data_IF_396626960098
#
_entry.id   IF_396626960098
#
_cell.length_a   1.000
_cell.length_b   1.000
_cell.length_c   1.000
_cell.angle_alpha   90.00
_cell.angle_beta   90.00
_cell.angle_gamma   90.00
#
_symmetry.space_group_name_H-M   'P 1'
#
loop_
_entity.id
_entity.type
_entity.pdbx_description
1 polymer ?
#
# COMPACT_ATOMS: atom_id res chain seq x y z
N UNK A 1 10.31 6.55 8.94
CA UNK A 1 10.74 5.74 8.08
C UNK A 1 9.84 5.98 6.64
N UNK A 2 10.39 6.06 6.43
CA UNK A 2 9.67 6.11 4.57
C UNK A 2 9.85 4.98 3.26
N UNK A 3 10.25 3.53 3.72
CA UNK A 3 10.02 2.72 3.22
C UNK A 3 10.51 1.27 4.17
N UNK A 4 9.66 0.22 3.78
CA UNK A 4 10.41 -1.06 4.33
C UNK A 4 10.39 -1.57 3.27
N UNK A 5 11.50 -3.06 3.34
CA UNK A 5 11.93 -4.18 2.41
C UNK A 5 11.01 -5.04 3.30
N UNK A 6 10.13 -5.88 3.46
CA UNK A 6 10.34 -7.10 4.01
C UNK A 6 10.94 -8.32 3.63
N UNK A 7 10.96 -9.37 4.64
CA UNK A 7 11.84 -9.97 4.92
C UNK A 7 11.28 -11.22 3.90
N UNK A 8 9.91 -11.19 3.34
CA UNK A 8 9.16 -12.00 2.24
C UNK A 8 9.61 -11.76 0.94
N UNK A 9 9.94 -12.76 0.26
CA UNK A 9 10.38 -12.96 -1.45
C UNK A 9 9.01 -13.70 -1.73
N UNK A 10 8.96 -13.58 -3.07
CA UNK A 10 7.42 -14.24 -3.69
C UNK A 10 8.09 -15.08 -4.89
N UNK A 11 8.04 -16.05 -5.58
CA UNK A 11 8.42 -16.48 -6.74
C UNK A 11 7.89 -16.24 -7.87
N UNK A 12 8.45 -15.19 -8.64
CA UNK A 12 8.73 -14.54 -9.62
C UNK A 12 8.30 -15.23 -10.93
N UNK A 13 8.83 -16.54 -10.95
CA UNK A 13 8.58 -17.65 -11.98
C UNK A 13 7.25 -17.32 -12.03
N UNK A 14 6.13 -18.27 -10.76
CA UNK A 14 5.17 -17.82 -11.00
C UNK A 14 4.10 -16.62 -11.35
N UNK A 15 4.71 -15.69 -10.78
CA UNK A 15 4.62 -14.20 -10.96
C UNK A 15 4.24 -14.06 -12.40
N UNK A 16 5.28 -14.60 -13.18
CA UNK A 16 5.39 -13.92 -14.50
C UNK A 16 4.37 -15.08 -15.02
N UNK A 17 4.68 -16.20 -14.83
CA UNK A 17 3.73 -17.25 -15.67
C UNK A 17 2.23 -16.40 -15.85
N UNK A 18 1.61 -16.65 -14.88
CA UNK A 18 -0.07 -15.63 -14.39
C UNK A 18 -0.05 -13.98 -15.05
N UNK A 19 0.83 -13.31 -15.22
CA UNK A 19 1.12 -11.97 -15.89
C UNK A 19 1.04 -12.08 -17.50
N UNK A 20 1.68 -13.23 -17.74
CA UNK A 20 1.48 -13.49 -19.34
C UNK A 20 0.00 -13.47 -19.75
N UNK A 21 -0.99 -14.21 -18.55
CA UNK A 21 -2.54 -14.86 -19.06
C UNK A 21 -3.22 -13.16 -19.07
N UNK A 22 -2.72 -12.54 -18.02
CA UNK A 22 -3.47 -11.29 -17.85
C UNK A 22 -3.07 -9.75 -18.98
N UNK A 23 -1.77 -9.96 -19.39
CA UNK A 23 -1.22 -9.37 -20.65
C UNK A 23 -2.35 -9.41 -22.15
N UNK A 24 -2.86 -9.94 -21.95
CA UNK A 24 -3.71 -10.47 -23.10
C UNK A 24 -5.46 -9.73 -22.40
N UNK A 25 -4.81 -9.31 -21.30
CA UNK A 25 -6.64 -8.43 -21.45
C UNK A 25 -6.41 -7.03 -21.86
N UNK A 26 -7.57 -6.13 -21.58
CA UNK A 26 -7.56 -4.80 -22.07
C UNK A 26 -7.22 -3.58 -20.55
N UNK A 27 -5.78 -3.10 -21.07
CA UNK A 27 -5.05 -2.19 -19.87
C UNK A 27 -5.39 -1.15 -20.29
N UNK A 28 -6.55 -0.66 -19.20
CA UNK A 28 -7.03 1.23 -19.34
C UNK A 28 -5.63 2.19 -19.28
N UNK A 29 -5.53 3.06 -19.79
CA UNK A 29 -4.40 3.96 -19.43
C UNK A 29 -4.90 4.66 -18.25
N UNK A 30 -3.87 4.76 -17.14
CA UNK A 30 -3.58 5.24 -15.90
C UNK A 30 -4.36 6.99 -16.16
N UNK A 31 -5.17 7.17 -15.13
CA UNK A 31 -6.01 8.32 -14.86
C UNK A 31 -5.40 9.74 -14.94
N UNK A 32 -4.41 9.20 -14.10
CA UNK A 32 -3.26 10.22 -13.77
C UNK A 32 -2.37 10.96 -15.01
N UNK A 33 -2.80 11.86 -16.07
CA UNK A 33 -2.10 12.67 -17.29
C UNK A 33 -0.95 14.04 -16.97
N UNK A 34 -1.24 14.37 -15.67
CA UNK A 34 -0.87 15.26 -15.18
C UNK A 34 0.97 15.07 -14.60
N UNK A 35 0.92 14.42 -13.99
CA UNK A 35 2.32 14.27 -13.40
C UNK A 35 3.05 12.89 -13.96
N UNK A 36 2.66 12.37 -15.33
CA UNK A 36 3.41 11.51 -15.67
C UNK A 36 3.82 11.59 -17.45
N UNK A 37 4.83 11.03 -17.74
CA UNK A 37 5.45 11.32 -19.49
C UNK A 37 5.47 9.95 -20.06
N UNK A 38 5.37 9.31 -20.92
CA UNK A 38 4.81 7.86 -21.66
C UNK A 38 3.74 7.21 -21.71
N UNK A 39 3.87 5.86 -21.24
CA UNK A 39 2.92 4.64 -21.37
C UNK A 39 2.78 4.37 -19.83
N UNK A 40 1.40 4.91 -19.37
CA UNK A 40 1.10 4.07 -18.21
C UNK A 40 -0.01 3.72 -17.78
N UNK A 41 -0.49 1.74 -17.23
CA UNK A 41 -1.05 1.49 -18.09
C UNK A 41 -1.61 0.62 -16.19
N UNK A 42 -3.35 0.62 -15.85
CA UNK A 42 -3.21 -0.24 -14.90
C UNK A 42 -4.44 -1.32 -15.47
N UNK A 43 -4.45 -2.21 -14.71
CA UNK A 43 -5.72 -3.13 -14.21
C UNK A 43 -5.96 -3.32 -13.06
N UNK A 44 -7.06 -3.42 -12.40
CA UNK A 44 -7.65 -3.74 -11.21
C UNK A 44 -8.06 -5.38 -11.45
N UNK A 45 -7.13 -6.11 -10.31
CA UNK A 45 -7.44 -6.97 -9.27
C UNK A 45 -8.39 -6.88 -8.24
N UNK A 46 -7.95 -6.20 -7.61
CA UNK A 46 -9.95 -5.38 -6.68
C UNK A 46 -10.46 -3.92 -6.92
N UNK A 47 -11.22 -4.00 -7.12
CA UNK A 47 -12.03 -2.41 -7.35
C UNK A 47 -12.99 -2.37 -6.64
N UNK A 48 -13.86 -0.89 -6.63
CA UNK A 48 -15.13 -1.17 -5.77
C UNK A 48 -16.29 -1.25 -6.66
N UNK A 49 -15.91 -1.30 -8.06
CA UNK A 49 -17.12 -1.59 -9.06
C UNK A 49 -17.17 -3.52 -8.93
N UNK A 50 -15.93 -3.91 -8.73
CA UNK A 50 -15.61 -5.64 -9.33
C UNK A 50 -15.33 -5.44 -10.25
N UNK A 51 -15.49 -4.31 -11.23
CA UNK A 51 -15.14 -4.44 -12.58
C UNK A 51 -13.30 -4.33 -12.75
N UNK A 52 -12.23 -5.03 -13.61
CA UNK A 52 -10.97 -5.23 -13.80
C UNK A 52 -10.35 -3.51 -14.38
N UNK A 53 -11.22 -2.66 -15.41
CA UNK A 53 -10.90 -1.72 -15.93
C UNK A 53 -11.29 -0.43 -14.99
N UNK A 54 -12.42 -0.35 -13.60
CA UNK A 54 -12.38 0.04 -12.31
C UNK A 54 -10.95 0.41 -11.55
N UNK A 55 -10.06 1.42 -12.08
CA UNK A 55 -8.36 1.50 -11.52
C UNK A 55 -7.95 2.32 -10.87
N UNK A 56 -9.49 3.36 -10.05
CA UNK A 56 -9.64 3.84 -8.79
C UNK A 56 -9.52 3.37 -7.51
N UNK A 57 -8.67 4.02 -6.40
CA UNK A 57 -8.75 3.73 -5.43
C UNK A 57 -9.89 4.47 -4.84
N UNK A 58 -10.73 4.06 -4.60
CA UNK A 58 -12.26 5.02 -3.77
C UNK A 58 -11.87 4.60 -2.64
N UNK A 59 -11.88 6.04 -1.49
CA UNK A 59 -12.14 5.80 -0.20
C UNK A 59 -13.49 4.91 0.07
N UNK A 60 -13.40 4.52 1.55
CA UNK A 60 -14.69 4.35 2.27
C UNK A 60 -15.53 3.07 0.79
N UNK A 61 -14.81 2.42 -0.17
CA UNK A 61 -15.97 1.72 -0.87
C UNK A 61 -15.69 0.28 -0.40
N UNK A 62 -16.49 -0.58 -0.36
CA UNK A 62 -16.49 -2.12 -0.34
C UNK A 62 -15.61 -2.61 -2.00
N UNK A 63 -14.21 -3.25 -1.70
CA UNK A 63 -14.01 -4.07 -2.75
C UNK A 63 -13.95 -5.33 -2.85
N UNK A 64 -14.18 -5.37 -4.13
CA UNK A 64 -14.34 -7.09 -4.32
C UNK A 64 -13.50 -7.70 -5.63
N UNK A 65 -13.00 -8.78 -5.63
CA UNK A 65 -12.05 -9.55 -6.32
C UNK A 65 -12.81 -9.33 -7.89
N UNK A 66 -12.01 -8.99 -8.59
CA UNK A 66 -12.62 -8.48 -10.20
C UNK A 66 -12.14 -9.93 -11.25
N UNK A 67 -12.73 -9.91 -11.92
CA UNK A 67 -12.45 -11.25 -12.89
C UNK A 67 -10.89 -11.49 -13.05
N UNK A 68 -10.02 -10.41 -13.31
CA UNK A 68 -8.68 -10.94 -13.45
C UNK A 68 -7.84 -11.35 -12.56
N UNK A 69 -8.27 -11.02 -11.22
CA UNK A 69 -7.46 -12.07 -9.91
C UNK A 69 -7.57 -13.71 -10.00
N UNK A 70 -8.77 -13.71 -10.86
CA UNK A 70 -8.85 -15.38 -11.00
C UNK A 70 -7.76 -15.93 -12.17
N UNK A 71 -7.35 -14.88 -12.97
CA UNK A 71 -6.35 -15.73 -14.00
C UNK A 71 -4.81 -15.77 -12.96
N UNK A 72 -4.59 -15.29 -11.38
CA UNK A 72 -3.87 -15.11 -11.09
C UNK A 72 -3.62 -15.94 -9.59
N UNK A 73 -3.71 -16.88 -10.08
CA UNK A 73 -4.16 -17.77 -7.95
C UNK A 73 -3.22 -17.83 -7.06
N UNK A 74 -1.64 -17.54 -7.84
CA UNK A 74 -0.64 -16.94 -7.09
C UNK A 74 -0.34 -15.84 -6.32
N UNK A 75 -1.17 -15.06 -6.96
CA UNK A 75 -1.15 -13.44 -6.66
C UNK A 75 -2.34 -13.48 -5.37
N UNK A 76 -3.67 -14.67 -5.67
CA UNK A 76 -4.37 -14.25 -4.62
C UNK A 76 -3.85 -15.44 -3.76
N UNK A 77 -2.81 -15.94 -3.34
CA UNK A 77 -2.57 -16.79 -2.19
C UNK A 77 -1.77 -15.79 -1.44
N UNK A 78 -0.72 -14.82 -2.14
CA UNK A 78 -0.05 -13.57 -1.76
C UNK A 78 -1.11 -12.71 -0.92
N UNK A 79 -2.43 -11.74 -1.57
CA UNK A 79 -3.04 -11.55 -0.83
C UNK A 79 -4.05 -11.77 0.35
N UNK A 80 -4.07 -13.37 0.13
CA UNK A 80 -4.87 -13.92 1.46
C UNK A 80 -3.67 -14.11 2.63
N UNK A 81 -2.45 -14.27 2.02
CA UNK A 81 -1.44 -14.29 3.43
C UNK A 81 -1.11 -13.47 3.99
N UNK A 82 -1.89 -12.08 3.53
CA UNK A 82 -1.32 -10.46 4.41
C UNK A 82 -3.07 -10.42 5.15
N UNK A 83 -2.60 -10.58 6.86
CA UNK A 83 -4.09 -10.54 7.64
C UNK A 83 -4.40 -9.26 8.04
N UNK A 84 -4.98 -8.87 6.82
CA UNK A 84 -5.51 -7.51 6.66
C UNK A 84 -6.83 -7.36 5.75
N UNK A 85 -7.61 -6.30 5.95
CA UNK A 85 -8.42 -5.95 4.83
C UNK A 85 -7.83 -5.29 3.75
N UNK A 86 -7.96 -5.67 2.25
CA UNK A 86 -7.66 -5.05 1.37
C UNK A 86 -8.63 -4.10 0.63
N UNK A 87 -7.95 -2.72 0.44
CA UNK A 87 -8.70 -1.77 -0.27
C UNK A 87 -8.69 -2.59 -2.07
N UNK A 88 -8.26 -1.42 -3.12
CA UNK A 88 -7.48 -1.81 -4.22
C UNK A 88 -6.66 -2.15 -4.13
N UNK A 89 -6.52 -3.53 -5.32
CA UNK A 89 -5.42 -4.08 -5.57
C UNK A 89 -5.47 -4.24 -7.03
N UNK A 90 -3.94 -3.43 -7.87
CA UNK A 90 -3.88 -3.28 -9.02
C UNK A 90 -2.65 -3.90 -10.13
N UNK A 91 -2.50 -3.95 -11.06
CA UNK A 91 -1.06 -4.76 -11.31
C UNK A 91 -0.80 -2.83 -12.04
N UNK A 92 0.30 -2.21 -11.98
CA UNK A 92 0.45 -0.85 -12.98
C UNK A 92 2.04 -1.44 -13.72
N UNK A 93 1.90 -0.96 -15.16
CA UNK A 93 2.78 -1.27 -16.15
C UNK A 93 3.23 0.50 -16.35
N UNK A 94 4.14 -0.01 -16.61
CA UNK A 94 5.25 1.09 -16.40
C UNK A 94 6.19 1.14 -18.38
N UNK A 95 6.14 1.93 -18.72
CA UNK A 95 7.04 1.97 -20.00
C UNK A 95 8.12 2.19 -20.12
N UNK A 96 8.84 1.69 -21.09
CA UNK A 96 10.22 2.20 -21.38
C UNK A 96 10.61 3.75 -21.44
N UNK A 97 11.23 4.54 -20.69
CA UNK A 97 11.77 5.91 -20.90
C UNK A 97 10.94 6.55 -20.27
N UNK A 98 9.48 6.13 -19.46
CA UNK A 98 8.53 6.70 -18.95
C UNK A 98 8.71 7.53 -17.40
N UNK A 99 8.35 8.68 -17.03
CA UNK A 99 8.85 9.21 -16.13
C UNK A 99 7.45 9.52 -14.95
N UNK A 100 6.99 8.93 -14.12
CA UNK A 100 6.23 9.79 -12.95
C UNK A 100 6.81 10.97 -12.22
N UNK A 101 6.49 12.04 -12.06
CA UNK A 101 7.10 12.94 -11.67
C UNK A 101 7.21 13.52 -10.45
N UNK A 102 7.77 14.34 -9.97
CA UNK A 102 8.34 14.56 -8.20
C UNK A 102 5.81 15.04 -7.28
N UNK A 103 5.70 13.63 -7.17
CA UNK A 103 4.41 14.62 -6.62
C UNK A 103 3.99 13.92 -4.94
N UNK A 104 2.88 14.04 -4.07
CA UNK A 104 2.35 13.25 -3.30
C UNK A 104 1.42 13.03 -3.36
N UNK A 105 1.00 11.75 -2.60
CA UNK A 105 -0.33 11.32 -2.93
C UNK A 105 -1.15 11.54 -1.43
N UNK A 106 -1.71 12.42 -0.35
CA UNK A 106 -2.23 12.42 0.61
C UNK A 106 -2.69 11.22 0.82
N UNK A 107 -2.43 10.97 2.63
CA UNK A 107 -3.72 10.16 2.94
C UNK A 107 -3.06 8.25 2.82
N UNK A 108 -1.99 8.28 2.10
CA UNK A 108 -1.29 7.25 1.71
C UNK A 108 -0.76 6.01 2.73
N UNK A 109 -0.32 7.24 3.52
CA UNK A 109 0.92 6.57 4.46
C UNK A 109 0.56 6.05 5.54
N UNK A 110 1.33 5.00 6.26
CA UNK A 110 1.40 4.08 7.44
C UNK A 110 0.23 4.68 8.37
N UNK A 111 0.89 6.08 9.00
CA UNK A 111 0.42 7.10 9.52
C UNK A 111 -1.33 7.29 9.63
N UNK A 112 -1.83 7.18 8.23
CA UNK A 112 -3.10 7.61 8.21
C UNK A 112 -3.87 6.29 8.50
N UNK A 113 -3.87 5.18 8.84
CA UNK A 113 -4.40 4.20 8.90
C UNK A 113 -4.52 3.48 7.42
N UNK A 114 -3.68 3.26 6.51
CA UNK A 114 -3.31 2.76 5.14
C UNK A 114 -2.04 2.50 4.58
N UNK A 115 -1.79 1.76 3.80
CA UNK A 115 -0.93 1.52 3.23
C UNK A 115 -0.69 0.98 2.21
N UNK A 116 0.06 1.09 1.24
CA UNK A 116 0.48 0.72 0.11
C UNK A 116 1.56 -0.59 -0.38
N UNK A 117 1.42 -1.18 -0.55
CA UNK A 117 2.77 -1.86 -0.78
C UNK A 117 3.07 -2.04 -2.52
N UNK A 118 4.33 -2.70 -3.01
CA UNK A 118 4.86 -2.90 -3.94
C UNK A 118 5.44 -4.35 -4.21
N UNK A 119 5.03 -5.12 -5.02
CA UNK A 119 5.57 -6.46 -5.56
C UNK A 119 6.19 -6.59 -7.07
N UNK A 120 7.19 -6.44 -7.37
CA UNK A 120 7.95 -6.14 -8.62
C UNK A 120 7.49 -7.81 -9.35
N UNK A 121 6.55 -7.56 -10.27
CA UNK A 121 6.43 -9.17 -11.19
C UNK A 121 8.08 -9.12 -12.53
N UNK A 122 7.87 -7.60 -12.96
CA UNK A 122 9.01 -7.52 -14.04
C UNK A 122 9.72 -6.32 -13.69
N UNK A 123 10.93 -6.04 -13.73
CA UNK A 123 11.73 -4.76 -13.06
C UNK A 123 13.13 -4.47 -14.67
N UNK A 124 13.83 -4.06 -14.16
CA UNK A 124 14.99 -3.77 -14.88
C UNK A 124 15.71 -2.91 -13.90
N UNK A 125 16.90 -2.78 -13.67
CA UNK A 125 17.99 -2.12 -12.89
C UNK A 125 18.37 -0.61 -13.74
N UNK A 126 17.39 -0.55 -14.68
CA UNK A 126 17.06 1.27 -14.87
C UNK A 126 15.81 1.96 -14.43
N UNK A 127 15.02 0.65 -13.35
CA UNK A 127 13.78 1.24 -12.59
C UNK A 127 14.73 1.72 -11.51
N UNK A 128 14.08 2.60 -11.13
CA UNK A 128 14.12 3.42 -9.90
C UNK A 128 12.89 4.14 -9.14
N UNK A 129 13.17 4.25 -7.91
CA UNK A 129 11.67 5.07 -6.85
C UNK A 129 12.81 6.32 -6.41
N UNK A 130 12.59 7.07 -6.59
CA UNK A 130 12.77 8.21 -5.30
C UNK A 130 12.10 8.72 -4.61
N UNK A 131 11.94 8.37 -3.14
CA UNK A 131 11.10 8.50 -1.89
C UNK A 131 11.69 9.22 -0.56
N UNK A 132 11.10 10.53 -0.84
CA UNK A 132 11.62 11.71 -0.23
C UNK A 132 13.52 11.82 -0.17
N UNK A 133 13.82 12.10 -1.50
CA UNK A 133 15.31 12.24 -1.74
C UNK A 133 15.79 10.96 -1.92
N UNK A 134 15.48 9.67 -1.20
CA UNK A 134 15.99 8.11 -1.16
C UNK A 134 16.39 7.49 -2.66
N UNK A 135 16.97 7.05 -3.08
CA UNK A 135 16.65 6.51 -4.08
C UNK A 135 16.39 4.39 -4.10
N UNK A 136 15.57 3.96 -4.49
CA UNK A 136 15.66 2.83 -4.28
C UNK A 136 15.31 1.91 -5.36
N UNK A 137 15.79 0.55 -5.22
CA UNK A 137 15.69 -0.15 -6.80
C UNK A 137 15.29 -1.63 -6.38
N UNK A 138 14.06 -1.37 -6.69
CA UNK A 138 13.13 -2.71 -5.96
C UNK A 138 13.54 -3.97 -7.30
N UNK A 139 13.56 -5.07 -6.44
CA UNK A 139 13.72 -6.47 -7.72
C UNK A 139 12.55 -7.36 -7.86
N UNK A 140 12.54 -7.94 -8.90
CA UNK A 140 11.08 -9.23 -8.68
C UNK A 140 11.29 -9.91 -7.39
N UNK A 141 10.06 -10.17 -7.14
CA UNK A 141 9.69 -10.91 -5.96
C UNK A 141 10.15 -10.70 -4.83
N UNK A 142 10.57 -8.96 -4.97
CA UNK A 142 10.76 -8.34 -3.51
C UNK A 142 9.18 -7.74 -3.06
N UNK A 143 8.73 -7.60 -1.93
CA UNK A 143 7.75 -7.11 -0.84
C UNK A 143 8.59 -5.48 -0.33
N UNK A 144 7.90 -4.97 -0.51
CA UNK A 144 8.33 -3.04 -0.28
C UNK A 144 6.70 -2.55 -0.07
N UNK A 145 6.85 -1.59 0.90
CA UNK A 145 5.92 -0.12 1.79
C UNK A 145 7.13 0.72 0.72
N UNK A 146 6.11 1.70 1.14
CA UNK A 146 6.67 3.03 0.65
C UNK A 146 6.03 3.88 1.30
N UNK A 147 5.90 4.91 1.60
CA UNK A 147 5.61 6.06 2.23
C UNK A 147 5.13 7.59 1.22
N UNK A 148 4.29 7.09 0.37
CA UNK A 148 3.64 8.16 -0.68
C UNK A 148 3.27 9.18 -0.61
N UNK A 149 2.90 9.46 1.13
CA UNK A 149 2.53 10.66 1.66
C UNK A 149 3.83 11.42 1.67
N UNK A 150 5.13 11.27 0.96
CA UNK A 150 5.54 12.03 1.22
C UNK A 150 6.16 12.66 -0.51
N UNK A 151 6.95 13.20 -1.01
CA UNK A 151 7.21 13.69 -1.96
C UNK A 151 8.22 12.25 -2.42
N UNK A 152 7.50 11.95 -3.68
CA UNK A 152 7.73 11.10 -4.86
C UNK A 152 7.88 10.62 -6.25
N UNK A 153 8.82 10.25 -6.58
CA UNK A 153 9.27 9.99 -8.34
C UNK A 153 9.14 8.47 -8.64
N UNK A 154 9.16 7.84 -9.85
CA UNK A 154 9.55 7.15 -10.76
C UNK A 154 9.71 7.35 -12.06
N UNK A 155 11.26 6.54 -12.30
CA UNK A 155 12.05 6.88 -13.54
C UNK A 155 11.73 5.03 -14.38
N UNK A 156 11.28 4.90 -14.84
CA UNK A 156 11.91 3.53 -16.08
C UNK A 156 12.92 4.23 -17.46
N UNK A 157 14.09 3.79 -16.40
CA UNK A 157 14.98 4.26 -17.91
C UNK A 157 15.60 3.10 -18.60
N UNK A 158 15.04 2.25 -18.41
CA UNK A 158 14.87 1.13 -18.91
C UNK A 158 15.18 0.85 -20.82
N UNK A 159 14.94 -0.21 -21.29
CA UNK A 159 14.42 -0.65 -22.51
C UNK A 159 13.08 -1.81 -22.40
N UNK A 160 12.99 -2.41 -21.33
CA UNK A 160 11.63 -3.27 -20.36
C UNK A 160 10.97 -2.76 -20.32
N UNK A 161 9.53 -2.85 -20.18
CA UNK A 161 8.55 -2.58 -19.25
C UNK A 161 8.51 -2.92 -17.56
N UNK A 162 8.32 -2.54 -16.63
CA UNK A 162 8.15 -2.39 -15.49
C UNK A 162 6.58 -2.61 -15.12
N UNK A 163 6.31 -4.10 -14.41
CA UNK A 163 5.00 -4.42 -13.60
C UNK A 163 5.18 -4.69 -12.29
N UNK A 164 4.73 -3.90 -11.59
CA UNK A 164 4.15 -4.17 -9.75
C UNK A 164 3.06 -4.49 -9.52
N UNK A 165 2.87 -5.22 -8.71
CA UNK A 165 1.58 -5.62 -8.01
C UNK A 165 1.85 -4.36 -6.99
N UNK A 166 0.64 -3.36 -6.83
CA UNK A 166 0.09 -2.60 -5.69
C UNK A 166 -1.29 -3.33 -5.14
N UNK A 167 -0.88 -3.15 -3.70
CA UNK A 167 -1.99 -3.71 -2.51
C UNK A 167 -1.96 -2.08 -1.54
N UNK A 168 -3.38 -1.77 -2.25
CA UNK A 168 -3.56 -0.73 -0.86
C UNK A 168 -4.70 -1.38 0.52
N UNK A 169 -3.82 -1.80 1.76
CA UNK A 169 -4.78 -2.24 2.86
C UNK A 169 -4.52 -1.18 3.75
N UNK A 170 -5.39 -1.70 4.60
CA UNK A 170 -5.60 -0.96 5.98
C UNK A 170 -5.25 -1.81 7.06
N UNK A 171 -4.67 -0.70 7.84
CA UNK A 171 -3.73 -1.06 8.85
C UNK A 171 -4.86 -1.47 9.97
N UNK A 172 -4.13 -2.44 10.62
CA UNK A 172 -4.82 -3.27 11.73
C UNK A 172 -3.64 -3.48 12.68
N UNK A 173 -3.75 -4.41 13.58
CA UNK A 173 -3.13 -5.05 15.06
C UNK A 173 -1.56 -6.02 14.46
N UNK A 174 -2.10 -6.53 13.03
CA UNK A 174 -1.63 -8.00 12.81
C UNK A 174 -0.16 -6.96 12.16
N UNK A 175 -0.60 -5.99 11.18
CA UNK A 175 0.12 -5.00 10.30
C UNK A 175 1.20 -4.02 11.49
N UNK A 176 0.52 -3.97 12.52
CA UNK A 176 1.47 -3.06 13.61
C UNK A 176 2.58 -3.65 14.20
N UNK A 177 2.48 -5.14 14.36
CA UNK A 177 3.34 -5.98 14.68
C UNK A 177 4.54 -6.35 13.59
N UNK A 178 3.72 -6.33 12.31
CA UNK A 178 4.98 -6.51 11.07
C UNK A 178 5.70 -5.56 11.23
N UNK A 179 4.90 -4.37 10.94
CA UNK A 179 5.67 -2.92 10.85
C UNK A 179 6.87 -2.50 11.72
N UNK A 180 6.71 -2.60 13.32
CA UNK A 180 7.16 -2.60 14.13
C UNK A 180 8.25 -3.72 13.98
N UNK A 181 7.87 -4.73 13.86
CA UNK A 181 9.28 -5.78 13.52
C UNK A 181 10.39 -5.33 12.44
N UNK A 182 9.79 -4.79 11.48
CA UNK A 182 10.63 -3.70 10.36
C UNK A 182 11.36 -2.86 10.89
N UNK A 183 10.63 -2.16 11.86
CA UNK A 183 11.42 -0.77 12.74
C UNK A 183 10.89 0.01 12.50
N UNK A 184 9.49 0.11 11.86
CA UNK A 184 8.70 1.15 11.46
C UNK A 184 8.02 1.90 13.36
N UNK A 185 8.65 3.12 13.66
CA UNK A 185 7.43 3.37 14.61
C UNK A 185 6.33 4.22 14.59
N UNK A 186 5.25 3.21 15.03
CA UNK A 186 4.01 3.16 14.91
C UNK A 186 3.72 4.52 15.99
N UNK A 187 4.22 5.25 16.22
CA UNK A 187 4.18 6.76 17.42
C UNK A 187 3.75 5.79 18.77
N UNK A 188 2.92 6.18 19.79
CA UNK A 188 2.13 6.41 20.67
C UNK A 188 1.14 6.36 20.21
N UNK A 189 0.17 5.48 19.86
CA UNK A 189 -1.24 5.59 19.82
C UNK A 189 -1.81 6.50 20.30
N UNK A 190 -2.41 7.56 19.11
CA UNK A 190 -3.21 8.78 19.94
C UNK A 190 -4.53 8.04 20.25
N UNK A 191 -4.78 7.90 21.30
CA UNK A 191 -6.70 7.06 21.99
C UNK A 191 -7.13 8.17 21.21
N UNK A 192 -8.20 7.67 20.35
CA UNK A 192 -9.35 7.97 19.57
C UNK A 192 -9.90 9.11 20.96
N UNK A 193 -10.33 10.61 20.79
CA UNK A 193 -10.64 11.39 21.13
C UNK A 193 -12.01 11.27 22.05
N UNK A 194 -12.81 10.35 21.25
CA UNK A 194 -14.22 10.31 21.75
C UNK A 194 -14.26 8.84 22.39
N UNK A 195 -13.06 8.13 22.48
CA UNK A 195 -12.69 6.81 23.13
C UNK A 195 -11.98 7.11 24.38
N UNK A 196 -11.46 8.10 24.57
CA UNK A 196 -10.54 8.32 26.02
C UNK A 196 -11.71 9.88 26.44
N UNK A 197 -12.49 10.22 25.92
CA UNK A 197 -13.43 11.13 27.32
C UNK A 197 -14.58 10.24 27.32
N UNK A 198 -14.83 8.65 26.62
CA UNK A 198 -15.83 7.78 27.53
C UNK A 198 -14.40 7.09 28.27
N UNK A 199 -13.72 6.53 27.96
CA UNK A 199 -13.30 5.92 29.38
C UNK A 199 -12.64 6.66 30.46
N UNK A 200 -12.34 8.16 30.36
CA UNK A 200 -12.53 9.23 31.21
C UNK A 200 -13.57 9.18 32.07
N UNK A 201 -14.63 9.09 31.13
CA UNK A 201 -16.24 9.52 32.03
C UNK A 201 -16.60 7.52 32.87
N UNK A 202 -16.22 7.14 32.39
CA UNK A 202 -16.57 5.80 33.21
C UNK A 202 -15.06 5.41 34.36
N UNK A 203 -14.13 5.54 34.34
CA UNK A 203 -12.93 6.16 35.44
C UNK A 203 -13.40 6.79 37.04
N UNK A 204 -13.99 8.34 36.02
CA UNK A 204 -14.94 9.48 36.71
C UNK A 204 -15.68 8.47 37.91
N UNK A 205 -16.83 7.64 37.37
CA UNK A 205 -17.70 7.00 38.00
C UNK A 205 -17.21 6.13 39.24
N UNK A 206 -16.23 5.68 38.98
CA UNK A 206 -15.35 4.58 39.85
C UNK A 206 -15.13 5.00 41.58
N UNK A 207 -14.59 6.16 41.20
CA UNK A 207 -14.31 7.26 42.30
C UNK A 207 -13.39 6.52 43.00
N UNK A 208 -11.76 5.97 42.40
CA UNK A 208 -11.02 5.42 43.11
C UNK A 208 -9.96 6.24 43.26
N UNK A 209 -9.17 6.24 44.01
CA UNK A 209 -7.81 6.46 44.07
C UNK A 209 -6.81 6.67 42.40
N UNK A 210 -7.32 4.95 42.11
CA UNK A 210 -6.59 4.62 41.08
C UNK A 210 -6.75 5.31 40.02
N UNK A 211 -8.57 5.28 40.06
CA UNK A 211 -8.83 5.82 38.77
C UNK A 211 -8.70 7.35 38.24
N UNK A 212 -8.57 7.89 39.86
CA UNK A 212 -8.20 9.57 39.42
C UNK A 212 -6.96 9.73 39.14
N UNK A 213 -5.94 8.65 39.17
CA UNK A 213 -4.42 8.72 38.42
C UNK A 213 -4.14 8.45 37.62
N UNK A 214 -5.13 7.35 36.83
CA UNK A 214 -5.47 6.85 35.56
C UNK A 214 -6.03 8.00 34.83
N UNK A 215 -6.55 8.75 34.93
CA UNK A 215 -7.48 9.78 34.49
C UNK A 215 -6.27 11.01 34.32
N UNK A 216 -5.70 11.18 35.32
CA UNK A 216 -4.55 12.24 34.85
C UNK A 216 -3.38 11.68 33.98
N UNK A 217 -2.92 10.85 34.29
CA UNK A 217 -2.27 9.91 32.89
C UNK A 217 -3.09 10.07 31.32
N UNK A 218 -4.30 10.06 31.46
CA UNK A 218 -4.50 10.16 30.34
C UNK A 218 -4.65 11.42 29.89
N UNK A 219 -5.17 12.40 30.60
CA UNK A 219 -5.44 13.65 30.09
C UNK A 219 -4.37 14.53 30.17
N UNK A 220 -2.86 13.49 30.33
CA UNK A 220 -1.45 13.97 30.01
C UNK A 220 -1.15 13.80 28.77
N UNK A 221 -1.27 13.13 28.25
CA UNK A 221 -1.16 12.28 26.62
C UNK A 221 -1.77 13.43 25.71
N UNK A 222 -0.98 13.71 24.77
CA UNK A 222 -0.95 14.82 23.38
C UNK A 222 -1.24 14.12 22.26
#
# INVERSE_FOLDING_TARGET
MNYIQFSQFYDTDRLQAELAGVLKEEWPLHFNTRDFNGDWRSISLRSASGESNDIYAHPDGEYKDTPVLKLMPYVKEILDSWECEKESVRLLSLAPGSVIKPHKDPGCGYADGIFRLHIPIVTNPSVYFTINGMQLHLKAGECWYMDFSTTHSIVNNGDTARVHIIIDGIRNSWTDQLFDAHGYNLGAKKMDAAVKARMIAELERMDTDTARNLIASLKAEK
#
